data_IF_424910949134
#
_entry.id   IF_424910949134
#
_cell.length_a   1.000
_cell.length_b   1.000
_cell.length_c   1.000
_cell.angle_alpha   90.00
_cell.angle_beta   90.00
_cell.angle_gamma   90.00
#
_symmetry.space_group_name_H-M   'P 1'
#
loop_
_entity.id
_entity.type
_entity.pdbx_description
1 polymer ?
#
# COMPACT_ATOMS: atom_id res chain seq x y z
N UNK A 1 7.52 20.29 -23.93
CA UNK A 1 6.83 19.64 -23.51
C UNK A 1 5.72 20.03 -23.43
N UNK A 2 4.62 18.84 -23.75
CA UNK A 2 3.04 19.57 -22.89
C UNK A 2 2.44 19.23 -21.95
N UNK A 3 1.54 19.75 -21.38
CA UNK A 3 1.18 20.26 -20.09
C UNK A 3 1.03 18.45 -19.97
N UNK A 4 1.55 18.22 -18.59
CA UNK A 4 1.24 16.46 -17.88
C UNK A 4 1.01 16.66 -16.61
N UNK A 5 0.09 15.60 -16.33
CA UNK A 5 -0.07 15.07 -14.54
C UNK A 5 -0.34 14.11 -14.57
N UNK A 6 -0.32 13.77 -13.01
CA UNK A 6 -0.01 12.09 -12.73
C UNK A 6 -0.89 12.08 -11.62
N UNK A 7 -0.97 10.73 -11.19
CA UNK A 7 -1.64 10.50 -9.55
C UNK A 7 -1.44 8.96 -9.22
N UNK A 8 -0.53 8.97 -7.78
CA UNK A 8 -0.45 7.67 -7.61
C UNK A 8 -1.49 6.98 -6.55
N UNK A 9 -1.72 5.22 -6.34
CA UNK A 9 -2.63 4.95 -5.24
C UNK A 9 -1.64 3.82 -4.76
N UNK A 10 -1.81 3.43 -3.48
CA UNK A 10 -1.68 2.79 -2.63
C UNK A 10 -2.08 1.48 -3.04
N UNK A 11 -1.90 0.52 -3.64
CA UNK A 11 -3.33 -0.65 -3.78
C UNK A 11 -3.35 -1.15 -2.16
N UNK A 12 -2.54 -1.55 -1.49
CA UNK A 12 -2.63 -1.89 0.20
C UNK A 12 -3.45 -0.44 0.30
N UNK A 13 -2.96 0.57 0.81
CA UNK A 13 -4.25 1.37 1.24
C UNK A 13 -5.55 1.44 0.95
N UNK A 14 -6.15 1.31 -0.44
CA UNK A 14 -7.21 1.35 -1.05
C UNK A 14 -7.44 0.15 -0.42
N UNK A 15 -7.18 -1.35 -0.16
CA UNK A 15 -7.33 -2.62 0.19
C UNK A 15 -8.17 -2.43 1.50
N UNK A 16 -7.72 -1.47 2.32
CA UNK A 16 -7.42 -1.77 4.05
C UNK A 16 -8.80 -0.78 4.40
N UNK A 17 -8.83 0.55 3.05
CA UNK A 17 -9.78 1.11 3.73
C UNK A 17 -11.55 0.33 2.76
N UNK A 18 -11.10 -0.13 1.83
CA UNK A 18 -12.26 -1.21 1.48
C UNK A 18 -12.47 -2.88 1.66
N UNK A 19 -11.99 -2.73 2.87
CA UNK A 19 -12.18 -3.87 3.92
C UNK A 19 -12.37 -3.66 4.99
N UNK A 20 -11.91 -2.22 5.49
CA UNK A 20 -12.44 -1.98 6.94
C UNK A 20 -11.29 -2.68 7.97
N UNK A 21 -9.53 -2.58 7.48
CA UNK A 21 -8.68 -3.35 8.29
C UNK A 21 -8.22 -2.35 8.93
N UNK A 22 -7.60 -2.54 10.38
CA UNK A 22 -7.01 -1.35 10.90
C UNK A 22 -5.55 -1.14 10.78
N UNK A 23 -5.03 -2.39 10.47
CA UNK A 23 -3.36 -2.96 9.97
C UNK A 23 -3.20 -2.76 8.45
N UNK A 24 -2.37 -2.35 7.77
CA UNK A 24 -1.79 -2.04 6.44
C UNK A 24 -1.17 -3.50 6.19
N UNK A 25 -0.24 -4.22 7.59
CA UNK A 25 0.06 -5.54 7.33
C UNK A 25 -0.83 -6.47 6.95
N UNK A 26 -2.14 -6.79 7.18
CA UNK A 26 -3.03 -7.25 7.07
C UNK A 26 -3.37 -7.97 5.53
N UNK A 27 -3.46 -6.48 5.01
CA UNK A 27 -3.74 -6.73 3.50
C UNK A 27 -2.31 -7.12 2.69
N UNK A 28 -1.15 -7.43 2.78
CA UNK A 28 0.10 -7.65 2.35
C UNK A 28 0.74 -9.07 2.68
N UNK A 29 0.75 -9.62 2.08
CA UNK A 29 1.42 -11.18 2.11
C UNK A 29 2.52 -11.42 2.40
N UNK A 30 3.66 -10.49 1.86
CA UNK A 30 4.58 -10.49 2.51
C UNK A 30 5.32 -8.94 3.32
N UNK A 31 4.88 -8.61 5.01
CA UNK A 31 4.81 -7.10 4.79
C UNK A 31 6.58 -7.17 4.72
N UNK A 32 6.83 -5.48 4.44
CA UNK A 32 8.07 -5.47 4.41
C UNK A 32 8.06 -3.95 5.37
N UNK A 33 9.26 -4.06 6.64
CA UNK A 33 8.92 -2.79 7.09
C UNK A 33 10.76 -2.81 7.80
N UNK A 34 11.11 -1.72 8.25
CA UNK A 34 12.55 -1.20 8.73
C UNK A 34 13.09 -2.32 9.78
N UNK A 35 12.36 -3.21 9.95
CA UNK A 35 12.93 -4.09 11.14
C UNK A 35 12.53 -5.81 10.82
N UNK A 36 11.56 -5.74 9.55
CA UNK A 36 11.05 -7.18 9.09
C UNK A 36 11.37 -7.08 7.38
N UNK A 37 12.32 -7.64 7.47
CA UNK A 37 13.33 -8.20 6.15
C UNK A 37 13.06 -9.72 5.56
N UNK A 38 12.45 -10.65 6.40
CA UNK A 38 12.69 -12.01 5.76
C UNK A 38 10.99 -12.50 6.38
N UNK A 39 10.50 -13.41 5.51
CA UNK A 39 10.55 -13.92 3.78
C UNK A 39 10.47 -12.39 3.92
#
# INVERSE_FOLDING_TARGET
MPPHAGFGLGIERLLMTMLNIENIREVILFPRDRRRLVP
#
